data_IF_179817167983
#
_entry.id   IF_179817167983
#
_cell.length_a   1.000
_cell.length_b   1.000
_cell.length_c   1.000
_cell.angle_alpha   90.00
_cell.angle_beta   90.00
_cell.angle_gamma   90.00
#
_symmetry.space_group_name_H-M   'P 1'
#
loop_
_entity.id
_entity.type
_entity.pdbx_description
1 polymer ?
#
# COMPACT_ATOMS: atom_id res chain seq x y z
N UNK A 1 15.52 5.54 -22.60
CA UNK A 1 14.19 4.80 -21.95
C UNK A 1 13.04 5.12 -21.12
N UNK A 2 13.30 6.65 -21.02
CA UNK A 2 11.76 6.99 -20.55
C UNK A 2 10.90 7.57 -22.07
N UNK A 3 12.49 8.74 -22.22
CA UNK A 3 11.58 9.17 -23.71
C UNK A 3 11.49 8.58 -25.04
N UNK A 4 12.02 7.38 -25.05
CA UNK A 4 11.57 6.71 -26.25
C UNK A 4 10.66 5.77 -25.85
N UNK A 5 10.35 5.30 -24.71
CA UNK A 5 9.31 4.55 -24.29
C UNK A 5 7.49 5.90 -24.75
N UNK A 6 7.98 6.86 -23.72
CA UNK A 6 7.11 7.94 -23.94
C UNK A 6 6.41 8.43 -25.92
N UNK A 7 7.39 8.50 -26.98
CA UNK A 7 7.49 8.10 -28.08
C UNK A 7 6.26 7.51 -28.61
N UNK A 8 7.05 5.83 -28.02
CA UNK A 8 6.15 4.93 -28.74
C UNK A 8 4.78 4.36 -28.28
N UNK A 9 4.22 4.97 -26.61
CA UNK A 9 3.33 4.62 -26.11
C UNK A 9 2.34 5.22 -25.58
N UNK A 10 3.48 7.05 -26.06
CA UNK A 10 2.71 8.18 -25.52
C UNK A 10 2.79 8.38 -23.94
N UNK A 11 2.61 9.23 -23.39
CA UNK A 11 2.89 9.86 -21.98
C UNK A 11 2.04 9.27 -21.10
N UNK A 12 2.29 8.24 -19.91
CA UNK A 12 1.24 8.07 -18.78
C UNK A 12 0.59 9.68 -18.64
N UNK A 13 -0.70 9.40 -18.58
CA UNK A 13 -1.52 9.74 -17.22
C UNK A 13 -0.95 9.83 -16.23
N UNK A 14 -1.31 10.73 -15.25
CA UNK A 14 -0.65 10.87 -13.88
C UNK A 14 -2.44 10.88 -13.27
N UNK A 15 -2.80 9.77 -12.69
CA UNK A 15 -3.95 9.86 -11.77
C UNK A 15 -3.61 10.07 -10.67
N UNK A 16 -2.55 10.66 -9.90
CA UNK A 16 -2.05 10.83 -8.53
C UNK A 16 -2.80 11.95 -7.98
N UNK A 17 -3.45 12.71 -8.17
CA UNK A 17 -4.11 13.89 -7.46
C UNK A 17 -5.81 13.14 -7.42
N UNK A 18 -6.43 12.52 -8.50
CA UNK A 18 -7.37 11.91 -8.15
C UNK A 18 -7.26 10.91 -7.55
N UNK A 19 -6.52 10.23 -7.13
CA UNK A 19 -6.56 9.01 -6.40
C UNK A 19 -6.29 9.35 -4.98
N UNK A 20 -5.49 10.52 -4.52
CA UNK A 20 -4.74 10.91 -3.33
C UNK A 20 -5.99 11.44 -3.04
N UNK A 21 -6.81 12.51 -3.76
CA UNK A 21 -8.11 13.01 -2.98
C UNK A 21 -9.46 12.08 -2.67
N UNK A 22 -9.39 11.51 -3.75
CA UNK A 22 -10.70 10.34 -2.64
C UNK A 22 -10.41 9.44 -1.78
N UNK A 23 -9.00 8.98 -1.83
CA UNK A 23 -8.64 8.37 -0.85
C UNK A 23 -8.85 9.62 0.75
N UNK A 24 -7.88 10.49 0.89
CA UNK A 24 -8.40 11.54 1.95
C UNK A 24 -9.84 12.03 1.99
N UNK A 25 -10.81 12.16 0.73
CA UNK A 25 -11.86 12.43 1.28
C UNK A 25 -12.51 11.66 1.92
N UNK A 26 -12.71 9.75 1.67
CA UNK A 26 -12.79 8.85 2.37
C UNK A 26 -12.58 8.87 3.29
N UNK A 27 -11.48 9.00 3.91
CA UNK A 27 -10.95 9.54 5.55
C UNK A 27 -11.56 10.08 5.63
N UNK A 28 -11.42 11.71 5.28
CA UNK A 28 -12.17 12.57 6.47
C UNK A 28 -13.69 12.20 6.55
N UNK A 29 -14.23 11.56 5.44
CA UNK A 29 -15.69 10.98 5.97
C UNK A 29 -16.21 9.80 7.15
N UNK A 30 -14.94 9.14 7.61
CA UNK A 30 -14.69 8.27 9.07
C UNK A 30 -14.25 8.66 10.09
N UNK A 31 -13.95 9.56 9.96
CA UNK A 31 -12.64 10.63 10.93
C UNK A 31 -14.07 11.23 11.99
N UNK A 32 -13.94 10.92 13.24
CA UNK A 32 -15.19 11.91 13.81
C UNK A 32 -14.31 13.41 14.05
N UNK A 33 -15.22 14.37 13.90
CA UNK A 33 -15.44 15.55 14.01
C UNK A 33 -14.65 16.21 15.28
N UNK A 34 -13.89 15.12 16.14
CA UNK A 34 -13.56 16.52 17.32
C UNK A 34 -12.14 15.58 17.35
N UNK A 35 -11.83 14.52 16.34
CA UNK A 35 -10.36 14.11 16.60
C UNK A 35 -9.41 15.39 15.91
N UNK A 36 -8.31 15.61 16.81
CA UNK A 36 -6.96 16.32 15.72
C UNK A 36 -6.15 15.62 14.48
N UNK A 37 -6.39 15.69 13.61
CA UNK A 37 -6.20 15.13 12.57
C UNK A 37 -4.47 14.62 12.39
N UNK A 38 -3.52 13.69 12.51
CA UNK A 38 -2.61 13.88 11.86
C UNK A 38 -2.13 12.98 10.29
N UNK A 39 -1.79 13.70 9.74
CA UNK A 39 -1.30 13.48 8.51
C UNK A 39 0.31 13.29 8.43
N UNK A 40 1.28 11.67 8.06
CA UNK A 40 2.35 11.90 7.76
C UNK A 40 2.34 11.16 6.52
N UNK A 41 3.47 12.13 5.86
CA UNK A 41 3.99 11.44 4.42
C UNK A 41 5.19 11.75 3.84
N UNK A 42 5.47 11.63 2.60
CA UNK A 42 6.64 11.83 2.39
C UNK A 42 6.59 13.14 1.70
N UNK A 43 7.63 13.57 0.95
CA UNK A 43 7.62 15.39 0.85
C UNK A 43 7.18 15.28 -0.74
N UNK A 44 6.36 14.41 -1.14
CA UNK A 44 5.67 14.75 -3.03
C UNK A 44 5.02 16.07 -2.11
N UNK A 45 5.08 16.58 -4.03
CA UNK A 45 4.99 18.54 -3.43
C UNK A 45 3.26 18.29 -3.75
N UNK A 46 2.61 17.23 -4.15
CA UNK A 46 1.05 17.78 -4.38
C UNK A 46 0.64 16.96 -3.15
N UNK A 47 1.36 16.20 -1.93
CA UNK A 47 0.30 16.35 -0.38
C UNK A 47 -0.22 17.51 0.10
N UNK A 48 0.47 18.43 0.34
CA UNK A 48 0.08 19.66 0.92
C UNK A 48 -1.32 20.11 0.48
N UNK A 49 -1.00 20.30 -0.84
CA UNK A 49 -2.23 21.08 -1.90
C UNK A 49 -3.54 20.43 -1.35
N UNK A 50 -3.59 18.60 -1.69
CA UNK A 50 -4.55 18.01 -1.62
C UNK A 50 -5.35 18.04 -0.05
N UNK A 51 -4.06 17.75 0.73
CA UNK A 51 -4.51 17.88 2.22
C UNK A 51 -5.75 19.03 2.59
N UNK A 52 -4.91 20.35 2.58
CA UNK A 52 -5.64 21.19 2.42
C UNK A 52 -6.90 21.45 1.71
N UNK A 53 -6.87 20.79 0.65
CA UNK A 53 -8.39 20.95 0.11
C UNK A 53 -9.34 20.47 0.88
N UNK A 54 -8.79 19.05 0.83
CA UNK A 54 -9.86 17.99 1.92
C UNK A 54 -10.24 18.32 3.27
N UNK A 55 -9.12 18.68 4.28
CA UNK A 55 -9.28 19.18 5.77
C UNK A 55 -9.78 20.28 5.93
N UNK A 56 -9.22 21.55 5.16
CA UNK A 56 -9.30 22.97 5.36
C UNK A 56 -7.88 23.54 5.96
N UNK A 57 -7.67 24.68 6.17
CA UNK A 57 -6.35 25.25 6.07
C UNK A 57 -5.53 24.58 7.85
N UNK A 58 -6.43 24.64 9.02
CA UNK A 58 -6.49 24.64 10.65
C UNK A 58 -6.83 22.78 10.55
N UNK A 59 -7.17 22.06 9.77
CA UNK A 59 -8.10 20.62 10.26
C UNK A 59 -6.89 19.46 10.22
N UNK A 60 -5.50 19.85 10.47
CA UNK A 60 -4.79 18.76 10.23
C UNK A 60 -3.44 19.49 10.73
N UNK A 61 -2.97 18.56 11.20
CA UNK A 61 -1.46 18.46 11.41
C UNK A 61 -0.48 17.55 10.34
N UNK A 62 0.09 18.23 9.42
CA UNK A 62 0.75 17.10 8.63
C UNK A 62 2.81 17.11 8.58
N UNK A 63 3.06 16.17 8.69
CA UNK A 63 4.51 15.77 9.18
C UNK A 63 4.96 15.47 7.70
N UNK A 64 5.87 15.64 7.05
CA UNK A 64 6.94 15.44 5.87
C UNK A 64 8.42 14.77 6.57
N UNK A 65 8.47 13.57 5.73
CA UNK A 65 8.76 12.61 6.03
C UNK A 65 10.11 12.74 4.82
N UNK A 66 11.23 12.57 4.91
CA UNK A 66 12.24 13.03 3.90
C UNK A 66 13.13 11.68 2.87
N UNK A 67 13.09 11.52 2.24
CA UNK A 67 13.37 9.83 1.15
C UNK A 67 15.02 10.01 1.41
N UNK A 68 15.29 11.15 1.47
CA UNK A 68 16.83 10.85 1.70
C UNK A 68 17.09 10.46 3.13
N UNK A 69 16.42 10.89 3.93
CA UNK A 69 17.26 10.60 5.28
C UNK A 69 17.65 8.82 5.45
N UNK A 70 18.38 8.56 6.37
CA UNK A 70 18.78 7.49 6.40
C UNK A 70 17.77 6.12 6.79
N UNK A 71 17.85 4.68 6.11
CA UNK A 71 16.59 4.07 5.74
C UNK A 71 16.95 3.16 7.36
N UNK A 72 16.86 3.23 7.89
CA UNK A 72 16.93 2.74 9.32
C UNK A 72 15.41 2.56 10.03
N UNK A 73 15.16 2.11 11.49
CA UNK A 73 13.67 1.95 12.44
C UNK A 73 13.26 3.22 12.12
N UNK A 74 14.17 4.29 12.79
CA UNK A 74 13.63 5.38 13.25
C UNK A 74 13.22 6.21 12.08
N UNK A 75 13.12 5.69 10.30
CA UNK A 75 12.31 6.42 9.30
C UNK A 75 11.02 5.69 9.37
N UNK A 76 9.93 6.13 9.09
CA UNK A 76 8.75 5.50 8.93
C UNK A 76 8.43 5.01 7.27
N UNK A 77 9.20 5.63 6.23
CA UNK A 77 9.45 5.31 5.62
C UNK A 77 9.87 4.04 4.82
N UNK A 78 10.81 3.65 5.68
CA UNK A 78 11.70 2.15 5.98
C UNK A 78 10.60 1.09 5.73
N UNK A 79 9.85 0.83 6.62
CA UNK A 79 8.54 -0.30 6.84
C UNK A 79 8.06 -0.67 5.58
N UNK A 80 7.35 0.83 5.04
CA UNK A 80 6.61 0.64 3.84
C UNK A 80 7.54 0.87 2.64
N UNK A 81 8.38 0.90 2.33
CA UNK A 81 9.86 0.72 1.37
C UNK A 81 10.00 -0.48 1.34
N UNK A 82 10.13 -1.50 2.65
CA UNK A 82 10.14 -3.00 2.53
C UNK A 82 8.95 -3.45 2.52
N UNK A 83 7.79 -3.17 2.94
CA UNK A 83 6.94 -4.13 2.24
C UNK A 83 6.91 -3.91 1.23
N UNK A 84 6.38 -2.74 0.39
CA UNK A 84 6.79 -2.72 -1.06
C UNK A 84 8.01 -3.52 -2.30
N UNK A 85 8.96 -3.80 -1.41
CA UNK A 85 10.28 -4.44 -1.59
C UNK A 85 9.80 -6.11 -1.93
N UNK A 86 9.10 -6.44 -0.58
CA UNK A 86 8.52 -7.83 -0.40
C UNK A 86 7.72 -8.47 -1.85
N UNK A 87 6.74 -6.77 -1.62
CA UNK A 87 5.73 -7.28 -3.09
C UNK A 87 6.11 -7.61 -4.04
N UNK A 88 7.11 -6.79 -4.43
CA UNK A 88 7.90 -6.96 -5.65
C UNK A 88 8.90 -8.50 -6.06
N UNK A 89 9.23 -8.85 -5.03
CA UNK A 89 9.82 -9.94 -4.65
C UNK A 89 8.85 -11.27 -5.04
N UNK A 90 7.86 -11.15 -3.91
CA UNK A 90 7.09 -12.41 -4.02
C UNK A 90 6.07 -11.99 -5.40
N UNK A 91 5.59 -11.23 -5.79
CA UNK A 91 4.89 -11.28 -7.25
C UNK A 91 5.73 -10.71 -8.39
N UNK A 92 5.68 -11.98 -9.23
CA UNK A 92 6.08 -12.28 -11.01
C UNK A 92 6.26 -11.09 -11.46
N UNK A 93 4.41 -10.81 -11.32
CA UNK A 93 3.49 -10.19 -12.66
C UNK A 93 3.87 -8.18 -12.47
N UNK A 94 4.79 -7.95 -11.32
CA UNK A 94 5.34 -6.70 -10.95
C UNK A 94 6.96 -6.32 -11.60
N UNK A 95 7.82 -7.78 -11.83
CA UNK A 95 8.94 -7.49 -12.63
C UNK A 95 8.77 -7.01 -13.97
N UNK A 96 9.71 -6.39 -14.27
CA UNK A 96 9.46 -5.59 -15.63
C UNK A 96 9.57 -6.10 -16.83
N UNK A 97 10.90 -7.06 -16.24
CA UNK A 97 10.97 -8.04 -17.55
C UNK A 97 11.50 -9.25 -17.21
N UNK A 98 10.33 -9.77 -17.04
CA UNK A 98 9.82 -11.68 -17.00
C UNK A 98 8.56 -11.70 -17.49
N UNK A 99 8.72 -13.16 -18.11
CA UNK A 99 7.36 -13.51 -18.62
C UNK A 99 5.86 -13.43 -18.19
N UNK A 100 6.25 -13.41 -16.81
CA UNK A 100 5.00 -13.02 -16.08
C UNK A 100 4.31 -11.89 -15.74
N UNK A 101 4.98 -10.94 -16.60
CA UNK A 101 4.74 -9.25 -15.96
C UNK A 101 3.04 -8.90 -16.31
N UNK A 102 2.59 -7.95 -15.68
CA UNK A 102 1.03 -8.50 -16.09
C UNK A 102 0.88 -7.04 -16.71
N UNK A 103 0.52 -7.08 -18.10
CA UNK A 103 0.11 -6.02 -18.98
C UNK A 103 -1.12 -5.31 -18.93
N UNK A 104 -2.17 -6.33 -18.19
CA UNK A 104 -3.20 -5.65 -17.93
C UNK A 104 -3.82 -5.91 -16.29
N UNK A 105 -4.53 -4.50 -15.92
CA UNK A 105 -4.70 -4.53 -14.48
C UNK A 105 -5.57 -5.58 -13.80
N UNK A 106 -6.32 -6.11 -14.60
CA UNK A 106 -7.51 -7.48 -14.32
C UNK A 106 -6.61 -8.66 -13.91
N UNK A 107 -5.08 -8.87 -14.55
CA UNK A 107 -4.88 -10.03 -14.05
C UNK A 107 -3.69 -9.79 -12.78
N UNK A 108 -3.43 -8.60 -12.69
CA UNK A 108 -2.67 -8.13 -11.86
C UNK A 108 -3.44 -8.78 -9.73
N UNK A 109 -4.61 -7.78 -9.89
CA UNK A 109 -5.49 -8.15 -9.28
C UNK A 109 -5.88 -9.11 -7.79
N UNK A 110 -5.98 -9.78 -8.61
CA UNK A 110 -6.27 -11.24 -7.99
C UNK A 110 -4.65 -11.63 -7.42
N UNK A 111 -3.26 -11.46 -8.02
CA UNK A 111 -2.21 -12.10 -7.17
C UNK A 111 -2.13 -11.28 -6.01
N UNK A 112 -2.35 -9.74 -6.20
CA UNK A 112 -2.15 -8.46 -4.92
C UNK A 112 -3.07 -8.80 -4.05
N UNK A 113 -3.95 -9.52 -4.25
CA UNK A 113 -5.24 -10.13 -2.64
C UNK A 113 -4.69 -11.69 -2.63
N UNK A 114 -3.87 -12.37 -3.44
CA UNK A 114 -3.16 -13.80 -2.64
C UNK A 114 -1.88 -13.12 -2.04
N UNK A 115 -1.13 -12.39 -2.36
CA UNK A 115 -0.35 -11.76 -1.38
C UNK A 115 -0.72 -10.90 -0.16
N UNK A 116 -1.79 -10.18 -0.45
CA UNK A 116 -2.11 -9.27 0.90
C UNK A 116 -2.63 -10.50 1.68
N UNK A 117 -2.99 -11.63 1.27
CA UNK A 117 -3.74 -12.79 2.39
C UNK A 117 -2.82 -13.30 2.64
N UNK A 118 -1.53 -13.67 1.95
CA UNK A 118 -1.02 -14.51 2.47
C UNK A 118 0.23 -13.84 3.04
N UNK A 119 0.73 -12.23 3.38
CA UNK A 119 1.46 -11.50 4.16
C UNK A 119 0.91 -11.42 5.11
N UNK A 120 -0.58 -10.84 5.54
CA UNK A 120 -1.12 -10.60 6.73
C UNK A 120 -1.59 -11.52 7.45
N UNK A 121 -2.09 -12.67 6.81
CA UNK A 121 -2.83 -13.68 7.69
C UNK A 121 -1.39 -15.14 7.64
N UNK A 122 -1.36 -15.73 6.99
CA UNK A 122 -0.49 -16.92 6.97
C UNK A 122 1.01 -16.53 7.26
N UNK A 123 1.61 -15.57 6.77
CA UNK A 123 3.36 -15.62 6.68
C UNK A 123 3.43 -14.52 8.52
N UNK A 124 4.34 -15.32 9.40
CA UNK A 124 4.57 -14.65 10.59
C UNK A 124 5.84 -13.26 10.74
N UNK A 125 5.42 -12.62 11.22
CA UNK A 125 6.64 -11.29 11.24
C UNK A 125 7.47 -11.91 10.92
N UNK A 126 8.41 -12.44 11.91
CA UNK A 126 9.88 -12.94 11.67
C UNK A 126 10.14 -14.68 11.36
N UNK A 127 10.72 -14.92 11.42
CA UNK A 127 11.42 -16.32 10.86
C UNK A 127 11.17 -17.37 11.88
N UNK A 128 11.86 -16.84 13.18
CA UNK A 128 12.19 -17.88 14.10
C UNK A 128 11.26 -17.68 15.04
N UNK A 129 11.02 -18.53 16.51
CA UNK A 129 10.07 -18.36 17.32
C UNK A 129 8.51 -18.24 17.29
N UNK A 130 7.82 -18.36 16.21
CA UNK A 130 6.67 -18.45 15.82
C UNK A 130 5.77 -17.58 16.40
N UNK A 131 6.22 -16.74 15.93
CA UNK A 131 5.63 -14.86 16.12
C UNK A 131 4.26 -14.89 15.62
N UNK A 132 3.45 -13.70 16.36
CA UNK A 132 1.98 -13.71 15.20
C UNK A 132 2.15 -13.07 13.69
N UNK A 133 1.20 -12.95 13.26
CA UNK A 133 1.69 -12.55 11.75
C UNK A 133 0.58 -11.08 11.78
N UNK A 134 0.82 -10.13 10.99
CA UNK A 134 0.51 -8.78 11.43
C UNK A 134 -1.02 -8.61 11.27
N UNK A 135 -1.91 -9.55 10.73
CA UNK A 135 -3.67 -9.74 11.06
C UNK A 135 -3.64 -9.67 13.06
N UNK A 136 -3.12 -11.22 13.33
CA UNK A 136 -3.18 -11.22 14.75
C UNK A 136 -2.33 -9.90 15.37
N UNK A 137 -1.07 -9.65 15.07
CA UNK A 137 -0.89 -8.37 15.71
C UNK A 137 -1.30 -6.98 16.11
N UNK A 138 -2.17 -6.95 15.10
CA UNK A 138 -3.10 -5.22 14.69
C UNK A 138 -4.72 -5.85 15.49
N UNK A 139 -5.23 -7.33 16.09
CA UNK A 139 -6.18 -7.39 15.91
C UNK A 139 -7.01 -7.69 14.73
N UNK A 140 -6.88 -8.43 13.55
CA UNK A 140 -7.56 -8.11 12.42
C UNK A 140 -8.03 -9.72 12.37
N UNK A 141 -7.16 -10.86 13.12
CA UNK A 141 -7.65 -11.93 13.30
C UNK A 141 -6.99 -12.27 14.51
N UNK A 142 -7.99 -13.35 15.16
CA UNK A 142 -7.81 -14.13 16.54
C UNK A 142 -6.35 -15.37 16.18
N UNK A 143 -6.46 -15.77 15.49
CA UNK A 143 -5.25 -16.66 14.78
C UNK A 143 -4.76 -16.78 13.50
N UNK A 144 -3.31 -17.35 13.02
CA UNK A 144 -2.90 -17.57 12.00
C UNK A 144 -3.77 -18.48 10.81
N UNK A 145 -4.21 -18.28 9.83
CA UNK A 145 -4.61 -18.84 9.67
C UNK A 145 -3.76 -19.85 8.47
N UNK A 146 -3.80 -21.07 8.11
CA UNK A 146 -3.54 -21.89 7.52
C UNK A 146 -3.82 -21.77 5.70
N UNK A 147 -3.43 -22.27 4.83
CA UNK A 147 -3.59 -22.32 3.41
C UNK A 147 -5.06 -23.17 2.97
N UNK A 148 -5.43 -24.19 4.16
CA UNK A 148 -6.62 -25.14 3.70
C UNK A 148 -7.97 -24.08 4.36
N UNK A 149 -7.55 -23.26 5.12
CA UNK A 149 -9.03 -22.23 5.83
C UNK A 149 -9.10 -20.98 4.93
N UNK A 150 -7.88 -20.51 4.15
CA UNK A 150 -8.06 -19.24 3.09
C UNK A 150 -8.73 -20.10 2.05
N UNK A 151 -8.73 -21.26 1.60
CA UNK A 151 -9.12 -22.04 0.04
C UNK A 151 -10.39 -22.31 0.91
N UNK A 152 -11.21 -22.41 2.49
CA UNK A 152 -12.51 -22.71 1.93
C UNK A 152 -13.50 -21.30 2.21
N UNK A 153 -12.50 -20.64 1.76
CA UNK A 153 -13.48 -18.76 1.70
C UNK A 153 -13.84 -19.04 -0.05
N UNK A 154 -15.35 -19.83 -0.08
CA UNK A 154 -15.95 -19.79 -1.22
C UNK A 154 -16.18 -18.04 -1.70
N UNK A 155 -15.93 -17.51 -1.89
CA UNK A 155 -16.54 -15.89 -2.89
C UNK A 155 -16.66 -16.33 -3.76
N UNK A 156 -16.34 -16.82 -4.61
CA UNK A 156 -17.04 -17.54 -5.94
C UNK A 156 -18.31 -18.09 -5.62
N UNK A 157 -19.40 -18.03 -6.00
CA UNK A 157 -20.28 -18.64 -6.28
C UNK A 157 -20.26 -18.46 -7.83
N UNK A 158 -20.03 -19.59 -8.67
CA UNK A 158 -19.71 -20.18 -9.91
C UNK A 158 -21.48 -20.53 -10.55
#
# INVERSE_FOLDING_TARGET
>A
MKKEREKEFGKRKSESRKVVNEVLSTLKSLIPIENRIYIQSDRKKLYPSVIKQVFGKNGFVHLQECSKRKRDKGNPLFPINHTLAQMRDNISRLVRRNWGVSKKRNWLVPHLWLWLVWRNYVRPITADGNPPTPGELVGASSHRYCPKEIFQWRIFQF
#
